data_IF_744025794007
#
_entry.id   IF_744025794007
#
_cell.length_a   1.000
_cell.length_b   1.000
_cell.length_c   1.000
_cell.angle_alpha   90.00
_cell.angle_beta   90.00
_cell.angle_gamma   90.00
#
_symmetry.space_group_name_H-M   'P 1'
#
loop_
_entity.id
_entity.type
_entity.pdbx_description
1 polymer ?
#
# COMPACT_ATOMS: atom_id res chain seq x y z
N UNK A 1 3.89 10.04 16.32
CA UNK A 1 5.56 9.73 15.93
C UNK A 1 5.75 9.19 14.69
N UNK A 2 4.98 8.34 13.86
CA UNK A 2 5.60 8.35 12.28
C UNK A 2 4.99 9.58 11.36
N UNK A 3 4.18 9.89 11.90
CA UNK A 3 3.73 11.29 11.03
C UNK A 3 4.76 12.69 11.52
N UNK A 4 5.91 12.32 11.74
CA UNK A 4 6.81 13.26 11.88
C UNK A 4 7.59 13.41 10.76
N UNK A 5 7.30 14.71 10.03
CA UNK A 5 8.46 14.93 8.71
C UNK A 5 9.84 14.55 9.07
N UNK A 6 10.26 15.63 10.16
CA UNK A 6 11.44 15.93 10.56
C UNK A 6 12.48 14.50 10.99
N UNK A 7 11.50 13.56 11.57
CA UNK A 7 12.42 12.69 11.70
C UNK A 7 12.98 11.49 10.53
N UNK A 8 14.36 11.08 10.97
CA UNK A 8 15.13 10.43 9.79
C UNK A 8 14.28 8.82 9.69
N UNK A 9 14.38 8.32 8.42
CA UNK A 9 13.56 7.17 7.57
C UNK A 9 14.00 6.29 8.96
N UNK A 10 15.31 6.40 9.37
CA UNK A 10 15.55 4.70 9.81
C UNK A 10 14.61 4.43 11.37
N UNK A 11 14.32 6.39 11.59
CA UNK A 11 14.10 6.27 13.42
C UNK A 11 11.85 5.46 12.79
N UNK A 12 11.95 6.13 12.19
CA UNK A 12 10.42 5.78 11.24
C UNK A 12 10.47 4.65 11.29
N UNK A 13 11.34 3.73 10.42
CA UNK A 13 11.37 2.04 10.18
C UNK A 13 11.63 1.37 11.70
N UNK A 14 12.41 1.88 12.19
CA UNK A 14 12.41 1.44 13.80
C UNK A 14 11.17 1.15 14.71
N UNK A 15 10.38 2.60 14.20
CA UNK A 15 9.36 2.98 15.31
C UNK A 15 8.07 1.72 14.74
N UNK A 16 8.00 1.53 13.22
CA UNK A 16 7.28 0.97 12.61
C UNK A 16 7.20 -0.55 12.59
N UNK A 17 8.71 -1.00 12.62
CA UNK A 17 9.19 -2.23 13.14
C UNK A 17 8.54 -3.07 14.34
N UNK A 18 8.79 -1.92 15.67
CA UNK A 18 8.68 -1.88 16.77
C UNK A 18 7.03 -2.51 16.76
N UNK A 19 6.05 -0.96 16.32
CA UNK A 19 4.84 -1.70 15.97
C UNK A 19 4.69 -2.83 15.76
N UNK A 20 4.82 -3.41 14.53
CA UNK A 20 4.34 -4.48 14.03
C UNK A 20 4.63 -5.91 15.03
N UNK A 21 6.05 -5.88 15.67
CA UNK A 21 6.30 -7.08 16.93
C UNK A 21 5.35 -6.75 18.05
N UNK A 22 5.16 -5.80 18.44
CA UNK A 22 3.73 -5.40 19.66
C UNK A 22 2.73 -6.40 19.00
N UNK A 23 2.16 -5.88 18.00
CA UNK A 23 0.82 -6.19 17.07
C UNK A 23 1.42 -7.89 17.18
N UNK A 24 2.18 -8.63 17.29
CA UNK A 24 2.41 -10.00 16.74
C UNK A 24 2.29 -10.93 18.34
N UNK A 25 2.92 -9.83 19.34
CA UNK A 25 3.46 -10.29 20.54
C UNK A 25 1.77 -10.20 21.55
N UNK A 26 0.95 -9.32 21.13
CA UNK A 26 -0.33 -9.42 21.50
C UNK A 26 -1.50 -10.50 21.99
N UNK A 27 -1.50 -10.45 22.87
CA UNK A 27 -2.37 -11.60 23.87
C UNK A 27 -3.21 -12.36 23.03
N UNK A 28 -3.19 -13.79 22.34
CA UNK A 28 -4.03 -14.56 21.50
C UNK A 28 -5.37 -14.34 21.42
N UNK A 29 -6.13 -13.91 22.13
CA UNK A 29 -7.69 -13.86 22.04
C UNK A 29 -8.26 -12.20 21.48
N UNK A 30 -7.05 -11.31 21.38
CA UNK A 30 -7.24 -10.16 21.09
C UNK A 30 -6.87 -9.32 19.79
N UNK A 31 -5.36 -10.44 19.29
CA UNK A 31 -4.76 -10.33 18.03
C UNK A 31 -4.80 -9.57 17.40
N UNK A 32 -6.00 -10.61 16.60
CA UNK A 32 -6.78 -10.55 15.53
C UNK A 32 -7.66 -9.15 15.10
N UNK A 33 -8.34 -8.90 16.33
CA UNK A 33 -9.39 -7.86 16.71
C UNK A 33 -8.41 -6.09 16.61
N UNK A 34 -6.95 -6.67 17.33
CA UNK A 34 -6.24 -5.48 17.25
C UNK A 34 -5.73 -5.17 15.99
N UNK A 35 -5.06 -6.19 15.00
CA UNK A 35 -4.85 -6.10 13.72
C UNK A 35 -5.75 -5.41 13.11
N UNK A 36 -7.10 -5.74 12.98
CA UNK A 36 -8.16 -5.49 12.06
C UNK A 36 -8.39 -3.59 11.86
N UNK A 37 -8.69 -3.59 13.19
CA UNK A 37 -8.65 -2.08 14.07
C UNK A 37 -7.84 -1.45 13.35
N UNK A 38 -6.38 -1.76 13.70
CA UNK A 38 -5.04 -0.95 12.83
C UNK A 38 -5.26 -0.56 11.02
N UNK A 39 -5.73 -2.39 10.42
CA UNK A 39 -5.92 -1.76 8.95
C UNK A 39 -6.98 -0.81 8.67
N UNK A 40 -8.11 -0.71 9.77
CA UNK A 40 -9.07 0.44 9.30
C UNK A 40 -8.51 1.75 9.35
N UNK A 41 -7.66 1.79 10.59
CA UNK A 41 -7.35 3.09 10.30
C UNK A 41 -6.03 3.64 9.20
N UNK A 42 -5.36 2.36 8.89
CA UNK A 42 -4.33 3.18 7.81
C UNK A 42 -5.43 2.90 6.77
N UNK A 43 -6.20 2.08 6.41
CA UNK A 43 -7.19 2.62 5.32
C UNK A 43 -7.95 3.83 5.16
N UNK A 44 -7.97 4.10 6.19
CA UNK A 44 -8.62 5.78 6.64
C UNK A 44 -7.64 6.94 6.11
N UNK A 45 -6.54 6.35 6.48
CA UNK A 45 -5.28 7.28 6.02
C UNK A 45 -4.83 7.37 4.27
N UNK A 46 -5.40 6.26 3.82
CA UNK A 46 -4.62 6.07 2.58
C UNK A 46 -5.94 6.93 1.51
N UNK A 47 -7.20 6.65 2.35
CA UNK A 47 -8.49 7.28 1.35
C UNK A 47 -8.59 8.66 1.34
N UNK A 48 -7.95 9.37 2.76
CA UNK A 48 -8.13 10.79 3.03
C UNK A 48 -6.71 11.47 2.48
N UNK A 49 -5.70 10.70 1.98
CA UNK A 49 -4.52 11.22 1.43
C UNK A 49 -3.84 11.89 2.18
N UNK A 50 -3.97 11.62 3.73
CA UNK A 50 -3.54 12.45 5.02
C UNK A 50 -1.54 12.57 4.86
N UNK A 51 -1.02 12.75 4.04
CA UNK A 51 0.74 13.02 3.61
C UNK A 51 1.17 11.79 3.92
N UNK A 52 0.74 10.42 4.46
CA UNK A 52 1.55 9.61 5.19
C UNK A 52 1.15 7.90 4.31
N UNK A 53 0.52 8.18 3.17
CA UNK A 53 -0.01 6.87 2.26
C UNK A 53 1.19 5.99 1.98
N UNK A 54 2.08 6.38 1.90
CA UNK A 54 3.58 4.87 1.59
C UNK A 54 3.51 4.73 3.05
N UNK A 55 3.31 4.97 3.91
CA UNK A 55 3.79 4.18 5.08
C UNK A 55 2.72 3.51 5.42
N UNK A 56 1.49 3.69 5.59
CA UNK A 56 -0.11 3.49 5.72
C UNK A 56 -0.15 1.66 4.62
N UNK A 57 0.45 1.82 3.45
CA UNK A 57 0.09 0.86 2.79
C UNK A 57 1.02 0.02 2.94
N UNK A 58 2.29 0.16 3.42
CA UNK A 58 3.85 -0.37 3.90
C UNK A 58 3.25 -1.10 5.16
N UNK A 59 2.47 -0.56 6.19
CA UNK A 59 1.99 -0.57 7.15
C UNK A 59 0.45 -1.99 7.36
N UNK A 60 0.04 -1.84 5.93
CA UNK A 60 -1.28 -2.78 5.45
C UNK A 60 -0.51 -3.62 4.88
N UNK A 61 0.59 -3.93 4.37
CA UNK A 61 0.85 -5.18 3.54
C UNK A 61 1.64 -6.16 4.94
N UNK A 62 2.02 -5.42 5.71
CA UNK A 62 3.04 -6.20 6.95
C UNK A 62 1.84 -7.13 7.94
N UNK A 63 0.51 -5.78 8.43
CA UNK A 63 -0.18 -6.76 8.91
C UNK A 63 -0.59 -7.75 8.68
N UNK A 64 -1.19 -7.51 7.02
CA UNK A 64 -1.70 -8.81 6.36
C UNK A 64 -0.92 -10.24 6.17
N UNK A 65 0.32 -9.61 6.04
CA UNK A 65 1.58 -10.75 6.14
C UNK A 65 1.78 -11.38 7.45
N UNK A 66 1.16 -10.78 8.31
CA UNK A 66 1.28 -11.66 9.53
C UNK A 66 -0.49 -12.55 10.02
N UNK A 67 -0.70 -12.37 9.09
CA UNK A 67 -1.82 -13.77 8.19
C UNK A 67 -1.99 -15.07 7.79
N UNK A 68 -2.07 -16.20 8.64
CA UNK A 68 -1.58 -17.40 8.19
C UNK A 68 -1.82 -17.33 6.45
N UNK A 69 -1.24 -17.99 5.72
CA UNK A 69 -1.60 -18.25 4.09
C UNK A 69 -2.75 -19.40 4.03
N UNK A 70 -3.25 -19.74 2.98
CA UNK A 70 -4.22 -20.75 2.78
C UNK A 70 -4.01 -21.79 2.84
N UNK A 71 -3.15 -22.29 3.99
CA UNK A 71 -2.99 -23.91 4.04
C UNK A 71 -3.31 -25.10 4.02
N UNK A 72 -3.67 -25.15 2.41
CA UNK A 72 -4.83 -26.61 2.26
C UNK A 72 -3.57 -28.22 3.26
N UNK A 73 -2.50 -27.70 4.36
CA UNK A 73 -1.83 -28.64 4.71
C UNK A 73 -2.56 -29.31 6.20
N UNK A 74 -3.40 -30.28 5.40
CA UNK A 74 -4.13 -30.84 6.87
C UNK A 74 -3.79 -31.42 7.83
N UNK A 75 -2.14 -31.00 8.50
CA UNK A 75 -1.63 -31.16 9.54
C UNK A 75 -1.02 -29.92 10.58
N UNK A 76 -1.75 -29.22 10.39
CA UNK A 76 -1.72 -27.74 11.50
C UNK A 76 -2.71 -28.27 12.52
N UNK A 77 -2.54 -28.04 13.77
CA UNK A 77 -3.01 -28.06 15.21
C UNK A 77 -3.88 -27.04 14.96
N UNK A 78 -5.42 -27.30 15.05
CA UNK A 78 -6.29 -25.90 15.42
C UNK A 78 -6.11 -24.84 15.82
N UNK A 79 -5.38 -25.00 17.10
CA UNK A 79 -4.74 -24.26 18.16
C UNK A 79 -3.66 -23.20 17.96
N UNK A 80 -3.05 -22.99 16.53
CA UNK A 80 -2.28 -22.21 16.03
C UNK A 80 -2.97 -21.92 14.48
N UNK A 81 -3.85 -21.99 14.02
CA UNK A 81 -4.32 -21.39 12.62
C UNK A 81 -5.01 -20.50 13.55
N UNK A 82 -4.70 -18.95 13.16
CA UNK A 82 -5.54 -17.59 13.54
C UNK A 82 -6.98 -17.93 12.83
N UNK A 83 -8.08 -17.58 13.23
CA UNK A 83 -9.29 -17.33 12.70
C UNK A 83 -9.31 -16.96 11.22
N UNK A 84 -8.90 -15.67 11.11
CA UNK A 84 -8.52 -15.45 9.88
C UNK A 84 -7.53 -16.09 8.79
N UNK A 85 -7.84 -16.29 7.75
CA UNK A 85 -6.80 -16.44 6.63
C UNK A 85 -6.48 -14.76 6.00
N UNK A 86 -5.17 -15.15 5.86
CA UNK A 86 -4.84 -14.01 4.52
C UNK A 86 -5.71 -13.57 3.43
N UNK A 87 -6.00 -14.76 2.59
CA UNK A 87 -6.39 -14.19 1.67
C UNK A 87 -8.17 -13.66 2.28
N UNK A 88 -8.63 -14.51 3.02
CA UNK A 88 -10.07 -13.96 3.52
C UNK A 88 -9.58 -12.82 4.29
N UNK A 89 -8.74 -12.02 4.96
CA UNK A 89 -8.86 -10.66 5.48
C UNK A 89 -8.61 -9.89 4.36
N UNK A 90 -7.79 -9.98 2.86
CA UNK A 90 -7.50 -9.32 1.68
C UNK A 90 -9.30 -9.14 0.92
N UNK A 91 -9.50 -10.39 0.85
CA UNK A 91 -11.16 -10.22 0.22
C UNK A 91 -11.95 -9.41 1.44
N UNK A 92 -12.11 -9.65 2.15
CA UNK A 92 -12.97 -9.02 3.17
C UNK A 92 -12.90 -7.08 3.09
N UNK A 93 -11.39 -7.11 3.11
CA UNK A 93 -10.75 -5.49 2.55
C UNK A 93 -11.76 -5.22 1.63
N UNK A 94 -11.33 -6.16 0.29
CA UNK A 94 -11.88 -5.37 -0.84
C UNK A 94 -13.27 -5.17 -0.78
N UNK A 95 -13.61 -6.00 -0.28
CA UNK A 95 -15.49 -5.76 -0.19
C UNK A 95 -15.69 -4.36 0.46
N UNK A 96 -15.17 -4.46 1.27
CA UNK A 96 -15.53 -2.81 2.93
C UNK A 96 -14.94 -2.24 2.19
N UNK A 97 -13.96 -1.93 1.62
CA UNK A 97 -13.56 -0.76 1.99
C UNK A 97 -12.85 -0.16 0.13
N UNK A 98 -13.35 -1.40 -0.76
CA UNK A 98 -12.91 -1.27 -2.17
C UNK A 98 -11.67 -0.67 -2.15
N UNK A 99 -10.33 -1.72 -2.00
CA UNK A 99 -8.85 -1.34 -1.62
C UNK A 99 -8.15 -0.89 -3.35
N UNK A 100 -8.44 -1.66 -4.18
CA UNK A 100 -7.88 -1.68 -5.74
C UNK A 100 -8.74 -0.02 -6.03
N UNK A 101 -9.78 0.05 -5.71
CA UNK A 101 -10.43 1.20 -6.23
C UNK A 101 -9.73 2.34 -5.29
N UNK A 102 -9.78 2.27 -4.09
CA UNK A 102 -8.57 3.31 -3.21
C UNK A 102 -7.26 4.05 -3.73
N UNK A 103 -6.66 2.26 -3.63
CA UNK A 103 -5.02 2.65 -4.18
C UNK A 103 -5.08 3.09 -5.49
N UNK A 104 -5.95 2.95 -6.42
CA UNK A 104 -6.20 3.20 -7.89
C UNK A 104 -6.12 4.63 -7.73
N UNK A 105 -7.18 4.75 -7.53
CA UNK A 105 -7.40 6.93 -7.18
C UNK A 105 -6.61 7.35 -6.68
N UNK A 106 -6.26 6.81 -5.37
CA UNK A 106 -5.05 7.60 -4.43
C UNK A 106 -3.96 7.41 -5.65
N UNK A 107 -3.26 6.44 -6.42
CA UNK A 107 -2.26 6.98 -7.22
C UNK A 107 -2.44 7.76 -8.57
N UNK A 108 -3.88 7.86 -8.91
CA UNK A 108 -4.21 8.24 -9.87
C UNK A 108 -4.36 10.41 -9.75
N UNK A 109 -4.42 10.09 -8.53
CA UNK A 109 -4.50 11.99 -7.55
C UNK A 109 -3.36 12.48 -7.30
N UNK A 110 -2.53 11.46 -7.16
CA UNK A 110 -1.10 11.63 -6.72
C UNK A 110 -0.05 12.09 -8.06
N UNK A 111 -0.44 11.16 -9.19
CA UNK A 111 0.13 11.65 -10.67
C UNK A 111 -0.18 12.81 -11.07
N UNK A 112 -1.84 13.26 -11.11
CA UNK A 112 -2.62 14.67 -10.91
C UNK A 112 -1.77 15.75 -10.30
N UNK A 113 -1.33 15.50 -8.84
CA UNK A 113 -0.50 16.55 -8.45
C UNK A 113 0.62 16.72 -8.43
N UNK A 114 1.60 15.59 -9.25
CA UNK A 114 3.26 15.91 -9.46
C UNK A 114 3.60 16.26 -10.82
N UNK A 115 1.93 16.38 -11.88
CA UNK A 115 1.95 17.24 -13.47
C UNK A 115 1.84 18.50 -12.88
N UNK A 116 1.09 18.60 -11.94
CA UNK A 116 0.88 20.77 -11.52
C UNK A 116 2.11 20.69 -11.02
N UNK A 117 2.40 19.89 -10.17
CA UNK A 117 3.84 20.54 -9.45
C UNK A 117 5.04 20.57 -10.33
N UNK A 118 5.29 19.53 -11.06
CA UNK A 118 6.03 20.07 -12.43
C UNK A 118 6.13 21.00 -13.50
N UNK A 119 5.10 21.60 -13.41
CA UNK A 119 4.66 22.80 -14.24
C UNK A 119 4.73 23.88 -13.36
N UNK A 120 4.79 24.06 -12.36
CA UNK A 120 4.90 25.57 -11.59
C UNK A 120 5.90 25.28 -10.94
N UNK A 121 6.89 24.43 -11.14
CA UNK A 121 8.36 24.08 -10.14
C UNK A 121 9.29 24.32 -11.27
N UNK A 122 9.11 23.82 -12.43
CA UNK A 122 10.24 23.77 -13.60
C UNK A 122 10.77 22.46 -13.21
N UNK A 123 10.64 21.77 -11.98
CA UNK A 123 11.21 20.43 -11.46
C UNK A 123 11.34 19.48 -12.40
N UNK A 124 13.07 18.94 -12.72
CA UNK A 124 12.65 18.29 -14.34
C UNK A 124 13.61 17.21 -13.64
N UNK A 125 13.85 16.53 -12.02
CA UNK A 125 14.39 15.28 -12.13
C UNK A 125 13.07 15.18 -11.01
N UNK A 126 12.60 13.71 -11.23
CA UNK A 126 11.88 12.97 -10.31
C UNK A 126 12.33 12.82 -9.29
N UNK A 127 13.26 12.37 -8.55
CA UNK A 127 14.22 12.16 -7.60
C UNK A 127 14.22 13.18 -6.32
N UNK A 128 14.14 14.93 -6.72
CA UNK A 128 13.76 15.59 -6.11
C UNK A 128 12.65 16.28 -5.53
N UNK A 129 11.44 15.29 -6.20
CA UNK A 129 9.94 15.76 -5.56
C UNK A 129 9.71 14.96 -4.68
N UNK A 130 9.70 15.28 -3.40
CA UNK A 130 9.17 14.86 -2.50
C UNK A 130 8.23 15.26 -1.62
N UNK A 131 6.53 14.95 -1.99
CA UNK A 131 5.67 15.50 -1.34
C UNK A 131 4.74 15.09 0.21
N UNK A 132 5.40 14.43 0.45
CA UNK A 132 5.35 13.87 2.01
C UNK A 132 6.62 13.74 2.51
N UNK A 133 7.81 14.65 2.35
CA UNK A 133 8.49 15.28 2.73
C UNK A 133 9.89 13.61 2.70
N UNK A 134 9.62 12.82 2.48
CA UNK A 134 9.83 11.05 2.96
C UNK A 134 10.54 10.33 1.74
N UNK A 135 9.44 10.32 0.87
CA UNK A 135 9.33 9.80 -0.52
C UNK A 135 9.54 10.50 -2.07
N UNK A 136 10.40 9.59 -2.62
CA UNK A 136 10.39 10.95 -3.80
C UNK A 136 9.51 10.09 -4.93
N UNK A 137 9.60 10.72 -6.13
CA UNK A 137 8.53 10.64 -7.33
C UNK A 137 8.67 9.01 -7.60
N UNK A 138 9.80 8.57 -7.83
CA UNK A 138 9.68 7.13 -8.25
C UNK A 138 8.70 6.09 -7.34
N UNK A 139 9.79 6.65 -5.34
CA UNK A 139 9.28 5.89 -4.50
C UNK A 139 7.68 5.70 -4.08
N UNK A 140 7.54 6.89 -4.86
CA UNK A 140 5.85 7.13 -4.22
C UNK A 140 4.79 6.25 -5.58
N UNK A 141 5.21 5.92 -6.39
CA UNK A 141 4.82 5.33 -7.63
C UNK A 141 4.83 3.89 -7.33
N UNK A 142 6.13 3.41 -7.08
CA UNK A 142 6.32 2.33 -6.04
C UNK A 142 5.80 1.73 -5.55
N UNK A 143 5.93 2.17 -4.40
CA UNK A 143 4.69 1.45 -3.24
C UNK A 143 3.24 1.73 -3.40
N UNK A 144 2.74 2.32 -3.75
CA UNK A 144 1.25 2.17 -4.66
C UNK A 144 1.49 0.85 -5.55
N UNK A 145 2.29 1.13 -5.81
CA UNK A 145 1.70 -0.01 -7.34
C UNK A 145 1.99 -1.80 -6.96
N UNK A 146 3.26 -1.65 -6.04
CA UNK A 146 3.79 -2.58 -4.93
C UNK A 146 2.54 -3.81 -4.22
N UNK A 147 1.82 -2.32 -3.60
CA UNK A 147 0.51 -2.80 -2.32
C UNK A 147 -0.44 -3.14 -3.34
N UNK A 148 -0.55 -2.46 -4.73
CA UNK A 148 -1.89 -3.07 -5.97
C UNK A 148 -1.27 -4.79 -6.00
N UNK A 149 0.31 -4.87 -6.90
CA UNK A 149 0.49 -6.21 -6.67
C UNK A 149 0.25 -6.94 -5.47
N UNK A 150 0.49 -6.79 -4.44
CA UNK A 150 0.11 -7.40 -3.57
C UNK A 150 -1.35 -8.38 -3.00
N UNK A 151 -1.93 -7.03 -3.05
CA UNK A 151 -3.48 -7.46 -2.74
C UNK A 151 -4.13 -8.53 -3.63
N UNK A 152 -3.67 -8.11 -5.29
CA UNK A 152 -4.12 -8.90 -6.05
C UNK A 152 -3.66 -10.00 -6.46
N UNK A 153 -2.42 -10.59 -6.17
CA UNK A 153 -1.64 -11.90 -5.60
C UNK A 153 -1.94 -12.46 -4.40
N UNK A 154 -2.17 -11.83 -3.42
CA UNK A 154 -2.28 -12.40 -2.32
C UNK A 154 -4.09 -12.45 -1.73
N UNK A 155 -4.76 -11.72 -2.12
CA UNK A 155 -6.11 -11.75 -2.59
C UNK A 155 -7.20 -12.63 -3.27
N UNK A 156 -6.21 -13.18 -4.27
CA UNK A 156 -6.54 -13.97 -5.87
C UNK A 156 -7.61 -13.03 -6.17
N UNK A 157 -7.10 -11.54 -6.33
CA UNK A 157 -8.01 -10.47 -6.68
C UNK A 157 -7.83 -9.98 -8.35
N UNK A 158 -8.91 -9.57 -9.14
CA UNK A 158 -8.70 -9.19 -10.43
C UNK A 158 -8.76 -7.85 -10.70
N UNK A 159 -7.77 -7.17 -10.90
CA UNK A 159 -7.58 -5.74 -11.79
C UNK A 159 -8.62 -5.82 -13.24
N UNK A 160 -9.75 -5.23 -12.36
CA UNK A 160 -10.74 -5.07 -13.70
C UNK A 160 -10.21 -3.59 -14.61
N UNK A 161 -10.78 -4.02 -15.83
CA UNK A 161 -10.58 -3.34 -17.12
C UNK A 161 -10.32 -2.03 -16.65
N UNK A 162 -11.60 -1.40 -16.07
CA UNK A 162 -11.53 0.06 -15.67
C UNK A 162 -10.54 0.53 -14.68
N UNK A 163 -9.70 0.03 -13.88
CA UNK A 163 -8.99 0.27 -12.78
C UNK A 163 -7.76 0.26 -13.96
N UNK A 164 -7.21 -0.70 -14.53
CA UNK A 164 -6.14 -0.78 -15.60
C UNK A 164 -6.27 0.30 -16.47
N UNK A 165 -7.44 0.27 -17.02
CA UNK A 165 -7.31 1.55 -18.02
C UNK A 165 -6.90 3.34 -17.29
N UNK A 166 -7.45 3.20 -15.48
CA UNK A 166 -7.31 4.32 -15.04
C UNK A 166 -5.34 4.13 -14.85
N UNK A 167 -4.67 3.19 -14.28
CA UNK A 167 -3.34 3.26 -13.97
C UNK A 167 -2.49 3.43 -15.09
N UNK A 168 -3.21 3.13 -16.53
CA UNK A 168 -2.51 3.16 -17.75
C UNK A 168 -2.77 4.37 -18.29
N UNK A 169 -3.94 5.23 -18.19
CA UNK A 169 -3.66 6.57 -18.04
C UNK A 169 -3.09 7.71 -17.53
N UNK A 170 -3.22 7.30 -16.22
CA UNK A 170 -1.99 8.29 -15.65
C UNK A 170 -0.79 8.21 -15.31
N UNK A 171 -0.42 6.70 -15.46
CA UNK A 171 1.28 6.41 -15.83
C UNK A 171 2.06 6.72 -17.14
N UNK A 172 1.26 6.08 -17.84
CA UNK A 172 1.87 5.87 -19.40
C UNK A 172 1.21 6.61 -20.29
N UNK A 173 -0.04 6.92 -20.76
CA UNK A 173 -0.22 8.82 -21.56
C UNK A 173 -0.62 9.82 -20.96
N UNK A 174 -0.53 10.02 -19.65
CA UNK A 174 -0.50 11.07 -18.93
C UNK A 174 0.28 11.60 -18.00
N UNK A 175 1.56 10.48 -17.94
CA UNK A 175 3.27 10.35 -17.65
C UNK A 175 3.84 11.95 -17.08
N UNK A 176 4.14 12.11 -15.90
CA UNK A 176 4.63 13.07 -15.26
C UNK A 176 5.85 13.30 -15.75
N UNK A 177 7.02 12.32 -16.02
CA UNK A 177 8.15 11.77 -16.07
C UNK A 177 8.30 10.80 -16.80
N UNK A 178 9.67 10.42 -17.75
CA UNK A 178 9.56 9.48 -19.09
C UNK A 178 9.78 8.20 -18.19
N UNK A 179 10.30 8.45 -16.54
CA UNK A 179 10.25 6.93 -15.94
C UNK A 179 9.08 6.32 -15.38
N UNK A 180 7.82 7.25 -15.35
CA UNK A 180 6.80 6.28 -14.71
C UNK A 180 5.92 5.38 -16.18
N UNK A 181 6.47 5.82 -17.54
CA UNK A 181 6.16 4.98 -18.66
C UNK A 181 6.89 3.46 -18.21
N UNK A 182 7.98 3.63 -17.99
CA UNK A 182 8.29 2.50 -17.75
C UNK A 182 8.25 1.70 -16.04
N UNK A 183 8.19 2.41 -15.42
CA UNK A 183 7.25 1.49 -14.02
C UNK A 183 5.86 0.44 -14.50
N UNK A 184 5.25 1.70 -15.13
CA UNK A 184 4.21 1.40 -15.59
C UNK A 184 3.61 0.49 -16.59
N UNK A 185 4.98 -0.17 -17.77
CA UNK A 185 4.89 -1.41 -18.61
C UNK A 185 5.47 -1.82 -17.90
N UNK A 186 6.57 -2.16 -16.96
CA UNK A 186 7.14 -3.24 -15.71
C UNK A 186 6.13 -3.43 -15.53
N UNK A 187 5.20 -3.40 -14.81
CA UNK A 187 4.36 -3.33 -13.28
C UNK A 187 3.26 -3.91 -14.47
N UNK A 188 2.62 -3.70 -15.39
CA UNK A 188 1.45 -4.91 -16.00
C UNK A 188 2.62 -5.88 -16.51
N UNK A 189 3.59 -5.86 -17.13
CA UNK A 189 4.35 -6.98 -17.31
C UNK A 189 4.37 -7.91 -16.28
N UNK A 190 4.32 -7.95 -15.10
CA UNK A 190 4.42 -8.95 -14.21
C UNK A 190 3.08 -9.13 -12.77
N UNK A 191 1.72 -8.38 -13.09
CA UNK A 191 0.68 -8.23 -12.82
C UNK A 191 -0.20 -8.86 -13.49
#
# INVERSE_FOLDING_TARGET
IAHDEHLPNEIVDQALNAHLKILDYSCLQEKEKTKLSWIEKFMDEVKHDHGHVIISLRQLREICMQFHENMYSQNIPRMMSGLHNRQNVIEQLEKSHQLIKVVTDNLCQYMKNARIYKEDSKATIPEDYYPDGRFNHIQQIQERLSFLKFILKEGHLYLMADYSKSIWKCLAEEAAYPNDRELCFRWFAEV
#
